data_IF_604687314663
#
_entry.id   IF_604687314663
#
_cell.length_a   1.000
_cell.length_b   1.000
_cell.length_c   1.000
_cell.angle_alpha   90.00
_cell.angle_beta   90.00
_cell.angle_gamma   90.00
#
_symmetry.space_group_name_H-M   'P 1'
#
loop_
_entity.id
_entity.type
_entity.pdbx_description
1 polymer ?
#
# COMPACT_ATOMS: atom_id res chain seq x y z
N UNK A 1 5.18 -21.32 -7.64
CA UNK A 1 3.34 -20.80 -7.85
C UNK A 1 3.37 -19.52 -7.20
N UNK A 2 2.57 -18.45 -7.63
CA UNK A 2 2.60 -17.32 -7.08
C UNK A 2 1.21 -17.11 -6.68
N UNK A 3 0.90 -16.11 -5.74
CA UNK A 3 -0.06 -16.03 -5.21
C UNK A 3 -0.87 -15.20 -6.19
N UNK A 4 -2.42 -15.51 -6.52
CA UNK A 4 -3.21 -14.22 -7.24
C UNK A 4 -2.88 -13.27 -6.70
N UNK A 5 -3.21 -11.75 -7.39
CA UNK A 5 -3.53 -10.93 -6.91
C UNK A 5 -5.64 -10.59 -5.95
N UNK A 6 -5.90 -11.79 -6.12
CA UNK A 6 -7.54 -11.97 -5.73
C UNK A 6 -7.61 -12.49 -4.24
N UNK A 7 -6.47 -13.78 -4.18
CA UNK A 7 -6.35 -13.88 -3.10
C UNK A 7 -5.43 -13.71 -1.82
N UNK A 8 -4.39 -12.98 -2.81
CA UNK A 8 -3.78 -11.80 -1.93
C UNK A 8 -4.75 -11.00 -1.34
N UNK A 9 -5.64 -10.30 -1.76
CA UNK A 9 -6.62 -9.40 -1.60
C UNK A 9 -7.56 -10.00 -0.32
N UNK A 10 -8.30 -10.94 -0.94
CA UNK A 10 -8.84 -11.84 0.49
C UNK A 10 -7.86 -11.80 1.84
N UNK A 11 -6.86 -12.08 1.95
CA UNK A 11 -6.48 -12.10 2.70
C UNK A 11 -5.90 -10.78 3.66
N UNK A 12 -5.79 -9.80 2.42
CA UNK A 12 -5.51 -8.43 3.21
C UNK A 12 -6.73 -8.05 3.80
N UNK A 13 -7.89 -8.06 3.38
CA UNK A 13 -9.29 -8.17 3.62
C UNK A 13 -9.42 -8.83 5.23
N UNK A 14 -9.26 -9.57 5.51
CA UNK A 14 -9.28 -10.69 6.81
C UNK A 14 -8.34 -9.82 7.80
N UNK A 15 -7.02 -9.78 7.28
CA UNK A 15 -6.01 -8.54 7.96
C UNK A 15 -7.23 -7.26 8.52
N UNK A 16 -7.86 -7.01 8.02
CA UNK A 16 -8.49 -5.48 8.26
C UNK A 16 -9.31 -5.94 9.01
N UNK A 17 -10.65 -7.40 8.86
CA UNK A 17 -11.20 -7.80 10.14
C UNK A 17 -10.75 -7.21 11.22
N UNK A 18 -9.48 -7.40 11.96
CA UNK A 18 -8.98 -7.07 13.18
C UNK A 18 -8.77 -6.22 13.16
N UNK A 19 -9.08 -4.75 13.83
CA UNK A 19 -8.41 -3.44 13.88
C UNK A 19 -7.16 -3.59 14.99
N UNK A 20 -6.51 -3.03 14.25
CA UNK A 20 -4.52 -2.78 14.79
C UNK A 20 -4.22 -1.75 14.28
N UNK A 21 -3.55 -0.79 15.36
CA UNK A 21 -2.92 0.68 15.37
C UNK A 21 -1.15 -0.38 14.87
N UNK A 22 -1.05 -1.50 14.68
CA UNK A 22 0.74 -2.00 14.41
C UNK A 22 0.39 -2.91 13.95
N UNK A 23 0.15 -2.55 12.32
CA UNK A 23 0.69 -3.52 11.48
C UNK A 23 2.02 -3.59 10.65
N UNK A 24 2.62 -4.73 10.85
CA UNK A 24 4.10 -4.49 10.03
C UNK A 24 3.86 -4.52 8.53
N UNK A 25 3.99 -3.73 7.43
CA UNK A 25 3.98 -4.06 6.51
C UNK A 25 5.70 -3.62 5.63
N UNK A 26 5.48 -4.65 4.75
CA UNK A 26 6.85 -4.61 3.60
C UNK A 26 6.70 -3.90 2.26
N UNK A 27 6.93 -2.70 1.80
CA UNK A 27 7.09 -2.59 0.39
C UNK A 27 8.44 -3.44 -0.40
N UNK A 28 8.20 -3.84 -1.60
CA UNK A 28 9.20 -4.85 -2.02
C UNK A 28 9.07 -4.31 -3.76
N UNK A 29 10.15 -4.01 -3.79
CA UNK A 29 10.21 -4.20 -5.34
C UNK A 29 11.11 -4.83 -6.23
N UNK A 30 10.55 -5.76 -7.56
CA UNK A 30 11.27 -6.33 -8.23
C UNK A 30 11.17 -6.68 -9.66
N UNK A 31 12.02 -7.25 -10.88
CA UNK A 31 11.83 -6.92 -12.17
C UNK A 31 10.41 -7.03 -12.57
N UNK A 32 9.32 -7.54 -11.68
CA UNK A 32 8.06 -7.21 -12.38
C UNK A 32 6.62 -6.30 -11.72
N UNK A 33 7.47 -5.91 -10.58
CA UNK A 33 6.08 -5.24 -9.84
C UNK A 33 6.72 -4.36 -8.38
N UNK A 34 6.30 -3.65 -8.19
CA UNK A 34 5.83 -3.38 -6.73
C UNK A 34 4.52 -4.38 -5.80
N UNK A 35 5.10 -5.47 -4.63
CA UNK A 35 4.08 -5.98 -3.59
C UNK A 35 4.14 -5.28 -2.16
N UNK A 36 2.90 -5.28 -1.69
CA UNK A 36 2.85 -5.21 -0.65
C UNK A 36 3.05 -6.65 0.05
N UNK A 37 3.83 -6.58 1.67
CA UNK A 37 3.62 -7.86 2.14
C UNK A 37 3.46 -7.39 3.60
N UNK A 38 2.73 -8.75 4.17
CA UNK A 38 2.53 -8.95 5.74
C UNK A 38 2.72 -10.06 6.52
N UNK A 39 3.79 -10.13 7.08
CA UNK A 39 4.89 -11.89 7.60
C UNK A 39 4.85 -12.62 6.21
N UNK A 40 5.20 -11.75 5.32
CA UNK A 40 6.24 -12.80 3.67
C UNK A 40 4.97 -13.16 2.99
N UNK A 41 3.68 -12.95 3.43
CA UNK A 41 2.51 -13.16 2.65
C UNK A 41 1.92 -12.14 1.79
N UNK A 42 1.75 -11.98 0.68
CA UNK A 42 1.18 -10.81 -0.04
C UNK A 42 -0.15 -10.29 -0.08
N UNK A 43 -0.37 -9.20 0.26
CA UNK A 43 -1.71 -8.27 0.43
C UNK A 43 -2.35 -7.39 -0.59
N UNK A 44 -1.13 -7.05 -1.57
CA UNK A 44 -1.24 -6.82 -3.23
C UNK A 44 0.05 -6.41 -3.99
N UNK A 45 0.08 -6.77 -5.33
CA UNK A 45 0.81 -6.22 -6.09
C UNK A 45 0.47 -5.15 -7.29
N UNK A 46 1.24 -4.28 -7.54
CA UNK A 46 1.16 -3.68 -8.86
C UNK A 46 1.93 -3.85 -10.10
N UNK A 47 2.15 -4.04 -11.00
CA UNK A 47 3.55 -4.28 -12.23
C UNK A 47 3.85 -2.84 -12.25
N UNK A 48 5.09 -3.33 -13.31
CA UNK A 48 5.94 -2.31 -14.04
C UNK A 48 5.06 -2.14 -15.15
N UNK A 49 4.18 -1.59 -14.82
CA UNK A 49 3.38 -0.35 -16.16
C UNK A 49 3.16 1.31 -15.75
N UNK A 50 2.80 2.33 -16.71
CA UNK A 50 2.54 3.15 -16.14
C UNK A 50 1.77 3.76 -15.29
N UNK A 51 -0.02 2.88 -14.88
CA UNK A 51 -0.28 3.01 -14.20
C UNK A 51 -0.03 2.17 -12.79
N UNK A 52 0.40 1.34 -12.57
CA UNK A 52 1.03 -0.24 -11.31
C UNK A 52 2.37 1.07 -10.87
N UNK A 53 2.99 1.62 -11.28
CA UNK A 53 4.00 2.46 -11.01
C UNK A 53 3.59 3.69 -10.46
N UNK A 54 2.52 4.54 -11.04
CA UNK A 54 1.76 5.65 -10.20
C UNK A 54 1.09 4.83 -9.04
N UNK A 55 0.48 4.13 -8.79
CA UNK A 55 -0.24 3.30 -7.89
C UNK A 55 1.06 2.93 -6.67
N UNK A 56 2.73 2.27 -7.17
CA UNK A 56 3.26 2.12 -5.87
C UNK A 56 3.80 3.34 -5.85
N UNK A 57 3.89 4.51 -6.24
CA UNK A 57 4.67 5.75 -5.68
C UNK A 57 3.40 6.33 -4.69
N UNK A 58 1.90 6.20 -4.98
CA UNK A 58 0.65 6.73 -4.31
C UNK A 58 0.75 5.79 -2.54
N UNK A 59 1.09 4.04 -3.17
CA UNK A 59 1.27 3.45 -1.96
C UNK A 59 2.37 3.67 -0.91
N UNK A 60 3.81 4.32 -1.66
CA UNK A 60 4.51 4.21 -0.68
C UNK A 60 4.54 5.61 0.27
N UNK A 61 3.91 6.14 -0.69
CA UNK A 61 3.38 7.99 0.44
C UNK A 61 2.78 8.27 0.92
N UNK A 62 1.65 6.98 1.17
CA UNK A 62 0.33 6.46 1.86
C UNK A 62 0.86 5.85 3.13
N UNK A 63 2.35 5.32 3.20
CA UNK A 63 3.19 4.21 4.23
C UNK A 63 4.09 5.09 4.83
N UNK A 64 4.47 6.42 3.95
CA UNK A 64 5.58 7.10 4.77
C UNK A 64 6.65 7.13 4.77
N UNK A 65 7.01 6.28 3.27
CA UNK A 65 8.40 5.55 2.69
C UNK A 65 8.62 5.94 1.12
N UNK A 66 9.91 5.58 1.04
CA UNK A 66 10.39 5.81 -0.17
C UNK A 66 10.23 4.47 -1.23
N UNK A 67 9.85 4.55 -2.47
CA UNK A 67 9.45 3.83 -3.54
C UNK A 67 11.42 2.40 -2.94
N UNK A 68 10.82 1.40 -2.93
CA UNK A 68 12.14 1.01 -2.60
C UNK A 68 12.58 0.64 -4.14
N UNK A 69 13.88 0.82 -4.03
CA UNK A 69 14.78 0.37 -5.47
C UNK A 69 14.55 -1.27 -5.43
N UNK A 70 15.41 -1.38 -6.65
CA UNK A 70 15.21 -2.59 -7.53
C UNK A 70 16.01 -3.84 -6.64
N UNK A 71 15.26 -4.97 -6.17
CA UNK A 71 15.59 -6.28 -5.44
C UNK A 71 15.61 -5.54 -4.19
N UNK A 72 14.95 -4.16 -3.68
CA UNK A 72 15.08 -3.71 -2.36
C UNK A 72 13.62 -3.53 -1.65
N UNK A 73 13.52 -3.03 0.05
CA UNK A 73 12.26 -3.06 0.32
C UNK A 73 12.04 -2.15 1.74
N UNK A 74 11.06 -1.27 1.85
CA UNK A 74 11.56 -0.31 3.13
C UNK A 74 9.93 -1.11 3.67
N UNK A 75 10.46 -0.77 4.87
CA UNK A 75 9.38 -1.55 5.89
C UNK A 75 8.57 -0.28 6.50
N UNK A 76 7.41 -0.65 6.77
CA UNK A 76 6.49 0.24 7.53
C UNK A 76 5.74 -0.09 8.90
N UNK A 77 4.97 0.35 9.87
CA UNK A 77 3.79 0.03 11.17
C UNK A 77 2.81 0.59 10.89
N UNK A 78 1.84 0.33 10.41
CA UNK A 78 0.86 1.39 10.09
C UNK A 78 -0.18 1.06 10.60
N UNK A 79 -1.61 1.28 10.91
CA UNK A 79 -2.93 0.94 11.39
C UNK A 79 -3.60 0.40 10.07
N UNK A 80 -4.63 -0.22 10.69
CA UNK A 80 -5.76 -1.12 9.77
C UNK A 80 -5.97 -0.39 8.78
N UNK A 81 -6.57 1.00 9.28
CA UNK A 81 -7.00 1.87 8.61
C UNK A 81 -6.10 2.80 7.37
N UNK A 82 -5.43 2.90 7.59
CA UNK A 82 -4.20 3.85 6.72
C UNK A 82 -4.32 2.59 6.03
N UNK A 83 -3.30 1.03 6.24
CA UNK A 83 -3.57 -0.02 5.32
C UNK A 83 -4.19 -0.33 4.77
N UNK A 84 -5.56 0.39 4.79
CA UNK A 84 -7.21 -0.02 3.57
C UNK A 84 -6.49 1.45 2.53
N UNK A 85 -6.02 2.46 3.06
CA UNK A 85 -6.14 3.15 1.96
C UNK A 85 -5.12 3.20 1.13
N UNK A 86 -3.95 2.23 1.74
CA UNK A 86 -2.88 1.49 0.79
C UNK A 86 -3.63 0.78 -0.14
N UNK A 87 -4.18 -0.05 -0.09
CA UNK A 87 -4.69 -1.49 -0.68
C UNK A 87 -5.96 -0.94 -1.74
N UNK A 88 -6.87 0.49 -1.30
CA UNK A 88 -7.22 1.19 -2.32
C UNK A 88 -6.50 1.96 -2.99
N UNK A 89 -5.07 2.38 -3.07
CA UNK A 89 -4.32 2.93 -3.84
C UNK A 89 -3.78 2.15 -5.21
N UNK A 90 -3.87 0.78 -4.35
CA UNK A 90 -3.06 -0.54 -5.36
C UNK A 90 -4.50 -0.54 -6.41
N UNK A 91 -5.40 -0.42 -6.18
CA UNK A 91 -7.02 -0.78 -6.98
C UNK A 91 -7.17 -0.15 -8.20
N UNK A 92 -6.32 1.23 -7.77
CA UNK A 92 -7.06 2.38 -8.68
C UNK A 92 -6.34 2.19 -9.88
N UNK A 93 -7.08 2.54 -11.06
CA UNK A 93 -6.76 3.13 -12.42
C UNK A 93 -6.04 4.21 -12.69
N UNK A 94 -5.06 4.42 -12.73
CA UNK A 94 -4.06 5.49 -12.89
C UNK A 94 -4.11 5.49 -14.71
N UNK A 95 -4.64 4.83 -15.15
CA UNK A 95 -4.98 5.68 -16.70
C UNK A 95 -6.44 6.28 -16.81
N UNK A 96 -7.31 6.80 -16.00
CA UNK A 96 -8.21 7.42 -15.52
C UNK A 96 -7.92 8.60 -14.74
N UNK A 97 -8.37 9.51 -15.68
CA UNK A 97 -7.82 11.08 -14.82
C UNK A 97 -8.91 11.39 -13.29
N UNK A 98 -10.02 10.51 -13.04
CA UNK A 98 -10.45 10.17 -11.87
C UNK A 98 -10.05 9.53 -10.77
N UNK A 99 -9.10 8.71 -10.84
CA UNK A 99 -8.41 7.69 -10.21
C UNK A 99 -7.09 8.69 -9.57
N UNK A 100 -6.74 10.03 -10.10
CA UNK A 100 -5.65 11.17 -9.47
C UNK A 100 -6.41 11.14 -8.39
N UNK A 101 -8.05 11.82 -8.76
CA UNK A 101 -8.84 12.71 -7.68
C UNK A 101 -8.82 11.93 -6.45
N UNK A 102 -9.42 10.34 -6.71
CA UNK A 102 -9.32 9.66 -5.84
C UNK A 102 -8.09 9.00 -4.74
N UNK A 103 -7.01 8.90 -5.58
CA UNK A 103 -5.79 8.92 -4.66
C UNK A 103 -5.24 10.38 -3.92
N UNK A 104 -5.60 10.95 -4.10
CA UNK A 104 -5.34 12.47 -3.74
C UNK A 104 -5.97 12.32 -2.46
N UNK A 105 -7.43 11.90 -2.38
CA UNK A 105 -8.15 12.06 -1.02
C UNK A 105 -7.59 10.77 -0.53
N UNK A 106 -7.30 10.08 -1.08
CA UNK A 106 -6.28 8.68 0.33
C UNK A 106 -5.07 8.67 0.89
N UNK A 107 -4.80 9.68 -0.15
CA UNK A 107 -3.30 10.37 0.68
C UNK A 107 -3.95 10.96 1.41
N UNK A 108 -4.34 12.28 1.48
CA UNK A 108 -4.46 13.32 2.19
C UNK A 108 -4.98 12.59 4.00
N UNK A 109 -5.84 11.31 3.44
CA UNK A 109 -6.52 10.87 4.70
C UNK A 109 -5.47 10.35 5.18
N UNK A 110 -4.57 9.42 4.55
CA UNK A 110 -3.38 8.69 5.08
C UNK A 110 -2.40 9.52 6.02
N UNK A 111 -2.25 10.96 5.33
CA UNK A 111 -1.49 11.98 5.94
C UNK A 111 -1.97 11.80 7.26
N UNK A 112 -3.54 12.59 7.42
CA UNK A 112 -3.94 13.01 8.73
C UNK A 112 -3.25 11.79 9.72
N UNK A 113 -4.28 10.75 9.49
CA UNK A 113 -3.61 9.14 10.02
C UNK A 113 -1.96 9.24 10.57
N UNK A 114 -1.36 9.42 9.58
CA UNK A 114 0.32 9.37 10.16
C UNK A 114 0.41 10.66 11.20
N UNK A 115 -0.40 11.63 11.37
CA UNK A 115 -0.01 12.75 11.78
C UNK A 115 -0.48 12.90 13.25
N UNK A 116 -1.72 12.39 13.19
CA UNK A 116 -2.26 12.08 15.21
C UNK A 116 -0.77 10.84 15.60
N UNK A 117 -0.35 10.18 15.00
CA UNK A 117 0.80 9.42 15.78
C UNK A 117 2.28 10.88 16.22
N UNK A 118 2.07 11.85 16.18
CA UNK A 118 3.32 12.71 16.20
C UNK A 118 2.87 13.67 17.70
N UNK A 119 1.82 13.66 18.30
CA UNK A 119 1.16 14.87 18.88
C UNK A 119 1.52 14.13 20.67
N UNK A 120 1.90 12.76 20.48
CA UNK A 120 1.76 11.95 21.46
C UNK A 120 2.86 11.41 22.16
N UNK A 121 3.95 12.43 21.61
CA UNK A 121 5.15 11.84 22.60
C UNK A 121 6.01 13.11 22.91
#
# INVERSE_FOLDING_TARGET
MGTSRAKALDYAYQLLDRPSAHVRVRLVQNHTGVSLLHKGRLLTRVYINRSGMRASLAMADALGVKIPALNRSEEAVVSTGLLYRVLALSQLDFRKPEAMEMARHLLEEADAMRGERQDDL
#
